data_IF_629589005345
#
_entry.id   IF_629589005345
#
_cell.length_a   1.000
_cell.length_b   1.000
_cell.length_c   1.000
_cell.angle_alpha   90.00
_cell.angle_beta   90.00
_cell.angle_gamma   90.00
#
_symmetry.space_group_name_H-M   'P 1'
#
loop_
_entity.id
_entity.type
_entity.pdbx_description
1 polymer ?
#
# COMPACT_ATOMS: atom_id res chain seq x y z
N UNK A 1 -21.72 -23.09 -7.00
CA UNK A 1 -22.43 -21.90 -7.02
C UNK A 1 -22.12 -20.49 -5.87
N UNK A 2 -21.07 -19.72 -6.59
CA UNK A 2 -20.65 -18.70 -5.22
C UNK A 2 -20.87 -18.10 -4.99
N UNK A 3 -20.63 -18.05 -3.49
CA UNK A 3 -21.21 -17.54 -2.14
C UNK A 3 -20.18 -16.30 -2.54
N UNK A 4 -20.42 -15.42 -3.32
CA UNK A 4 -19.76 -13.89 -3.12
C UNK A 4 -20.89 -12.97 -2.84
N UNK A 5 -20.20 -11.83 -1.60
CA UNK A 5 -20.50 -11.30 -0.83
C UNK A 5 -20.99 -11.53 0.40
N UNK A 6 -20.58 -11.30 1.28
CA UNK A 6 -20.63 -10.81 2.75
C UNK A 6 -19.65 -10.72 3.52
N UNK A 7 -19.09 -9.14 3.43
CA UNK A 7 -18.01 -8.89 4.24
C UNK A 7 -18.31 -7.42 4.06
N UNK A 8 -19.13 -6.83 3.59
CA UNK A 8 -19.42 -4.80 3.08
C UNK A 8 -19.92 -4.46 4.77
N UNK A 9 -20.69 -5.22 5.85
CA UNK A 9 -20.84 -4.15 6.44
C UNK A 9 -20.01 -4.60 7.97
N UNK A 10 -19.07 -5.28 7.82
CA UNK A 10 -18.37 -5.20 9.48
C UNK A 10 -17.80 -3.74 9.56
N UNK A 11 -17.64 -3.23 10.46
CA UNK A 11 -17.33 -1.87 10.83
C UNK A 11 -15.40 -1.89 10.72
N UNK A 12 -15.07 -2.06 9.80
CA UNK A 12 -13.74 -1.87 9.73
C UNK A 12 -12.92 -1.58 10.76
N UNK A 13 -12.11 -2.66 11.39
CA UNK A 13 -11.46 -2.80 12.78
C UNK A 13 -9.98 -1.80 11.93
N UNK A 14 -9.36 -1.25 12.64
CA UNK A 14 -7.77 -1.07 12.21
C UNK A 14 -6.52 -2.09 12.51
N UNK A 15 -6.48 -1.98 11.22
CA UNK A 15 -5.50 -3.23 11.44
C UNK A 15 -6.20 -4.95 10.64
N UNK A 16 -7.39 -4.68 11.01
CA UNK A 16 -7.69 -6.10 9.63
C UNK A 16 -7.63 -5.99 8.65
N UNK A 17 -7.51 -5.00 7.65
CA UNK A 17 -7.14 -4.54 6.21
C UNK A 17 -5.75 -4.37 6.30
N UNK A 18 -5.23 -4.99 5.26
CA UNK A 18 -3.66 -5.07 4.34
C UNK A 18 -3.86 -4.07 3.29
N UNK A 19 -2.54 -3.18 3.11
CA UNK A 19 -2.71 -2.43 2.15
C UNK A 19 -1.77 -3.16 0.85
N UNK A 20 -1.70 -3.24 -0.10
CA UNK A 20 -0.78 -3.58 -0.87
C UNK A 20 -0.12 -2.37 -1.83
N UNK A 21 0.96 -1.94 -1.41
CA UNK A 21 1.55 -0.90 -2.55
C UNK A 21 2.93 -1.46 -3.55
N UNK A 22 2.68 -0.88 -4.67
CA UNK A 22 3.69 -1.35 -5.29
C UNK A 22 4.56 0.18 -5.14
N UNK A 23 5.95 0.65 -4.65
CA UNK A 23 6.80 1.93 -4.58
C UNK A 23 8.01 1.42 -5.49
N UNK A 24 8.45 2.90 -5.99
CA UNK A 24 9.99 3.02 -6.40
C UNK A 24 10.95 3.64 -5.28
N UNK A 25 11.70 3.21 -5.13
CA UNK A 25 13.10 3.71 -4.29
C UNK A 25 14.00 5.03 -4.58
N UNK A 26 14.12 5.48 -3.90
CA UNK A 26 14.87 6.46 -4.76
C UNK A 26 16.52 6.11 -4.38
N UNK A 27 17.44 5.61 -5.18
CA UNK A 27 18.90 5.79 -4.89
C UNK A 27 19.45 6.63 -6.21
N UNK A 28 20.36 7.49 -5.14
CA UNK A 28 21.49 8.35 -5.85
C UNK A 28 20.60 9.82 -6.49
N UNK A 29 19.55 9.87 -6.12
CA UNK A 29 18.71 11.21 -6.88
C UNK A 29 18.19 10.66 -7.68
N UNK A 30 18.02 9.43 -8.31
CA UNK A 30 16.96 8.76 -9.30
C UNK A 30 16.39 7.93 -8.83
N UNK A 31 14.94 7.18 -9.10
CA UNK A 31 13.88 6.18 -9.06
C UNK A 31 14.07 5.28 -9.67
N UNK A 32 14.69 3.99 -9.07
CA UNK A 32 14.81 2.56 -9.93
C UNK A 32 14.69 1.43 -10.05
N UNK A 33 14.69 1.17 -8.37
CA UNK A 33 14.02 -0.52 -7.82
C UNK A 33 12.56 -0.02 -7.62
N UNK A 34 11.77 -0.90 -7.87
CA UNK A 34 10.30 -1.72 -7.53
C UNK A 34 10.36 -2.29 -6.56
N UNK A 35 9.54 -2.70 -6.01
CA UNK A 35 9.16 -3.28 -4.91
C UNK A 35 7.77 -3.44 -4.01
N UNK A 36 7.06 -4.43 -3.87
CA UNK A 36 5.41 -4.74 -3.42
C UNK A 36 5.98 -4.08 -1.69
N UNK A 37 5.11 -3.43 -0.84
CA UNK A 37 4.78 -3.52 0.21
C UNK A 37 3.06 -3.49 0.80
N UNK A 38 3.44 -4.27 2.05
CA UNK A 38 2.27 -4.70 2.52
C UNK A 38 2.37 -3.94 4.46
N UNK A 39 1.55 -3.13 4.58
CA UNK A 39 1.03 -2.36 5.74
C UNK A 39 -0.56 -2.62 6.09
N UNK A 40 -0.95 -2.55 7.44
CA UNK A 40 -2.24 -2.39 8.14
C UNK A 40 -2.23 -0.70 8.07
N UNK A 41 -3.60 -0.82 7.58
CA UNK A 41 -4.23 0.56 7.10
C UNK A 41 -4.22 1.04 8.64
N UNK A 42 -3.09 1.90 8.41
CA UNK A 42 -3.22 3.51 9.97
C UNK A 42 -3.37 4.54 8.45
N UNK A 43 -2.68 4.75 7.47
CA UNK A 43 -3.12 5.67 6.79
C UNK A 43 -2.89 5.29 5.32
N UNK A 44 -3.57 5.77 4.45
CA UNK A 44 -3.67 5.56 3.09
C UNK A 44 -2.93 6.54 1.91
N UNK A 45 -1.83 5.90 1.72
CA UNK A 45 -0.93 6.70 0.23
C UNK A 45 -1.71 6.46 -0.77
N UNK A 46 -1.49 7.59 -1.79
CA UNK A 46 -2.03 7.82 -3.08
C UNK A 46 -1.18 7.29 -3.69
N UNK A 47 -1.20 7.14 -5.21
CA UNK A 47 -0.37 7.09 -6.41
C UNK A 47 0.28 8.05 -6.62
N UNK A 48 1.88 8.60 -6.53
CA UNK A 48 2.57 9.90 -6.59
C UNK A 48 2.92 10.38 -5.45
N UNK A 49 2.57 9.52 -4.40
CA UNK A 49 2.97 10.13 -3.20
C UNK A 49 4.31 9.62 -2.70
N UNK A 50 5.06 10.59 -2.08
CA UNK A 50 6.63 10.26 -1.88
C UNK A 50 6.40 9.82 -0.07
N UNK A 51 6.50 8.65 0.39
CA UNK A 51 6.51 7.89 1.56
C UNK A 51 7.77 7.18 2.15
N UNK A 52 8.51 7.79 3.50
CA UNK A 52 9.26 7.02 4.17
C UNK A 52 9.10 5.87 4.44
N UNK A 53 10.13 4.59 4.17
CA UNK A 53 9.88 3.41 4.71
C UNK A 53 11.21 2.73 4.35
N UNK A 54 11.65 2.17 6.12
CA UNK A 54 12.95 1.51 6.26
C UNK A 54 13.96 2.74 6.25
N UNK A 55 13.61 3.77 6.79
CA UNK A 55 14.72 4.70 6.09
C UNK A 55 15.25 5.46 4.69
N UNK A 56 14.29 5.19 3.97
CA UNK A 56 13.94 5.26 2.47
C UNK A 56 12.95 5.99 1.92
N UNK A 57 13.21 7.04 0.91
CA UNK A 57 12.31 7.67 -0.02
C UNK A 57 11.40 6.40 -0.95
N UNK A 58 10.27 6.63 -0.94
CA UNK A 58 10.33 5.57 -1.91
C UNK A 58 8.57 6.51 -2.87
N UNK A 59 8.65 6.68 -3.97
CA UNK A 59 7.47 7.17 -4.82
C UNK A 59 6.11 5.71 -4.88
N UNK A 60 4.71 6.24 -4.55
CA UNK A 60 4.18 5.00 -4.13
C UNK A 60 3.44 5.36 -6.15
N UNK A 61 3.74 3.84 -6.59
CA UNK A 61 3.22 3.75 -8.16
C UNK A 61 1.54 2.96 -8.50
N UNK A 62 1.09 2.33 -7.04
CA UNK A 62 0.63 1.71 -6.82
C UNK A 62 -0.20 1.18 -6.30
N UNK A 63 -1.48 0.78 -5.81
CA UNK A 63 -2.01 1.14 -4.35
C UNK A 63 -3.28 -0.06 -4.58
N UNK A 64 -3.55 -1.05 -3.96
CA UNK A 64 -4.36 -2.36 -3.87
C UNK A 64 -5.20 -2.43 -2.73
N UNK A 65 -6.07 -2.35 -2.75
CA UNK A 65 -7.38 -2.85 -1.46
C UNK A 65 -7.53 -4.57 -1.39
N UNK A 66 -7.64 -5.30 -0.64
CA UNK A 66 -8.04 -6.43 -0.07
C UNK A 66 -9.18 -6.28 0.60
#
# INVERSE_FOLDING_TARGET
>A
MNDEQNTLNKPLTLGDYILYVTVENLENGQYKDTYDYQFPFNTVPRVGDVIEMDGYYNKVLNVQYS
#
